data_IF_026869661085
#
_entry.id   IF_026869661085
#
_cell.length_a   1.000
_cell.length_b   1.000
_cell.length_c   1.000
_cell.angle_alpha   90.00
_cell.angle_beta   90.00
_cell.angle_gamma   90.00
#
_symmetry.space_group_name_H-M   'P 1'
#
loop_
_entity.id
_entity.type
_entity.pdbx_description
1 polymer ?
#
# COMPACT_ATOMS: atom_id res chain seq x y z
N UNK A 1 56.47 38.59 -50.13
CA UNK A 1 57.23 38.16 -51.17
C UNK A 1 57.40 36.59 -51.06
N UNK A 2 56.88 35.84 -52.35
CA UNK A 2 57.25 34.29 -52.51
C UNK A 2 58.09 33.88 -51.42
N UNK A 3 57.95 32.43 -50.65
CA UNK A 3 57.16 31.50 -51.63
C UNK A 3 57.56 30.07 -51.27
N UNK A 4 57.24 28.86 -51.14
CA UNK A 4 57.92 27.81 -51.69
C UNK A 4 59.29 27.04 -51.07
N UNK A 5 59.28 26.08 -50.01
CA UNK A 5 58.69 24.26 -50.41
C UNK A 5 59.64 23.74 -51.20
N UNK A 6 60.40 22.60 -50.42
CA UNK A 6 60.49 21.76 -50.85
C UNK A 6 61.91 20.84 -50.09
N UNK A 7 61.47 19.59 -49.77
CA UNK A 7 62.06 18.32 -49.89
C UNK A 7 60.71 17.02 -49.93
N UNK A 8 61.68 16.45 -51.02
CA UNK A 8 60.79 15.43 -51.81
C UNK A 8 61.22 14.13 -51.09
N UNK A 9 60.21 13.21 -50.87
CA UNK A 9 60.32 11.71 -50.77
C UNK A 9 61.21 10.99 -51.59
N UNK A 10 61.37 9.78 -50.78
CA UNK A 10 61.43 8.78 -50.90
C UNK A 10 62.43 7.57 -50.09
N UNK A 11 61.94 6.46 -49.17
CA UNK A 11 61.65 5.37 -49.84
C UNK A 11 61.02 4.24 -48.62
N UNK A 12 60.36 3.12 -48.51
CA UNK A 12 59.55 2.53 -48.36
C UNK A 12 59.86 1.43 -48.15
N UNK A 13 59.53 0.55 -46.87
CA UNK A 13 59.55 -0.79 -46.74
C UNK A 13 58.39 -0.61 -45.79
N UNK A 14 57.10 -1.97 -45.29
CA UNK A 14 55.86 -2.52 -45.06
C UNK A 14 56.26 -2.95 -43.56
N UNK A 15 55.51 -2.69 -42.81
CA UNK A 15 54.55 -3.27 -41.92
C UNK A 15 53.57 -2.74 -41.07
N UNK A 16 52.38 -3.35 -41.10
CA UNK A 16 51.63 -3.36 -40.12
C UNK A 16 50.70 -1.83 -39.74
N UNK A 17 49.63 -2.06 -39.87
CA UNK A 17 48.21 -2.57 -39.95
C UNK A 17 47.19 -1.54 -39.41
N UNK A 18 46.08 -0.87 -40.79
CA UNK A 18 44.59 -0.74 -39.69
C UNK A 18 44.30 -0.47 -38.19
N UNK A 19 43.76 0.80 -38.25
CA UNK A 19 42.35 0.97 -39.03
C UNK A 19 41.85 2.53 -38.80
N UNK A 20 41.35 3.17 -39.45
CA UNK A 20 40.48 4.43 -38.67
C UNK A 20 39.87 4.62 -39.75
N UNK A 21 38.47 3.93 -39.85
CA UNK A 21 37.52 4.73 -40.58
C UNK A 21 36.17 3.88 -40.78
N UNK A 22 34.79 4.77 -40.01
CA UNK A 22 33.71 4.60 -39.90
C UNK A 22 33.29 3.96 -39.17
N UNK A 23 31.67 4.88 -37.69
CA UNK A 23 31.00 5.01 -38.94
C UNK A 23 29.67 6.00 -38.13
N UNK A 24 29.35 7.10 -38.45
CA UNK A 24 28.12 7.80 -38.16
C UNK A 24 27.01 7.25 -38.12
N UNK A 25 26.29 6.68 -36.79
CA UNK A 25 25.11 6.09 -37.06
C UNK A 25 24.14 6.74 -35.72
N UNK A 26 23.21 7.84 -35.87
CA UNK A 26 22.67 8.33 -35.19
C UNK A 26 21.30 7.11 -34.54
N UNK A 27 21.80 7.52 -33.07
CA UNK A 27 20.49 6.44 -32.50
C UNK A 27 19.93 7.88 -31.69
N UNK A 28 18.83 8.58 -32.43
CA UNK A 28 18.16 9.27 -31.82
C UNK A 28 17.06 7.86 -31.29
N UNK A 29 17.29 8.37 -29.82
CA UNK A 29 16.27 7.42 -28.91
C UNK A 29 14.86 8.05 -29.14
N UNK A 30 14.35 7.34 -29.96
CA UNK A 30 12.87 7.38 -29.65
C UNK A 30 11.99 6.93 -28.37
N UNK A 31 12.31 7.76 -27.31
CA UNK A 31 11.09 7.37 -26.21
C UNK A 31 9.96 7.12 -26.73
N UNK A 32 9.83 5.69 -26.95
CA UNK A 32 8.46 5.35 -27.08
C UNK A 32 8.37 4.69 -25.71
N UNK A 33 7.71 5.09 -25.02
CA UNK A 33 6.85 5.15 -23.53
C UNK A 33 6.33 3.44 -23.26
N UNK A 34 7.36 2.43 -23.19
CA UNK A 34 7.49 1.33 -23.24
C UNK A 34 7.64 1.35 -21.58
N UNK A 35 6.07 1.34 -20.62
CA UNK A 35 5.86 1.36 -19.20
C UNK A 35 7.16 0.10 -19.22
N UNK A 36 8.39 -0.33 -18.86
CA UNK A 36 8.64 -1.20 -18.08
C UNK A 36 7.35 -2.55 -17.79
N UNK A 37 7.51 -3.76 -17.49
CA UNK A 37 7.09 -4.58 -17.44
C UNK A 37 6.60 -5.15 -15.36
N UNK A 38 6.20 -5.01 -15.12
CA UNK A 38 5.86 -5.21 -13.56
C UNK A 38 6.94 -6.16 -13.15
N UNK A 39 7.87 -6.05 -12.30
CA UNK A 39 8.67 -7.46 -11.65
C UNK A 39 7.75 -8.60 -11.21
N UNK A 40 8.35 -9.46 -11.59
CA UNK A 40 7.48 -11.00 -11.24
C UNK A 40 8.18 -11.74 -10.27
N UNK A 41 7.45 -12.50 -8.97
CA UNK A 41 8.08 -13.23 -7.99
C UNK A 41 6.87 -14.35 -8.09
N UNK A 42 7.54 -15.63 -7.40
CA UNK A 42 6.52 -16.17 -6.71
C UNK A 42 6.19 -15.68 -5.09
N UNK A 43 4.89 -15.92 -4.23
CA UNK A 43 4.70 -15.26 -3.03
C UNK A 43 3.63 -15.88 -2.61
N UNK A 44 3.10 -14.96 -1.53
CA UNK A 44 1.53 -15.21 -1.20
C UNK A 44 0.96 -14.37 -0.80
N UNK A 45 -0.51 -13.56 -0.92
CA UNK A 45 -1.15 -13.15 -0.24
C UNK A 45 -2.20 -13.56 0.43
N UNK A 46 -2.20 -13.12 1.59
CA UNK A 46 -3.84 -13.99 2.81
C UNK A 46 -3.98 -12.97 3.67
N UNK A 47 -5.47 -13.02 3.33
CA UNK A 47 -6.42 -11.63 3.53
C UNK A 47 -6.82 -11.74 5.26
N UNK A 48 -7.07 -11.78 6.37
CA UNK A 48 -7.73 -12.02 7.39
C UNK A 48 -8.96 -10.66 7.95
N UNK A 49 -9.74 -11.08 8.58
CA UNK A 49 -10.97 -10.11 8.86
C UNK A 49 -11.17 -9.92 10.20
N UNK A 50 -10.89 -8.89 10.79
CA UNK A 50 -11.27 -8.74 12.18
C UNK A 50 -12.67 -8.61 12.80
N UNK A 51 -12.95 -9.17 14.04
CA UNK A 51 -12.45 -9.70 14.64
C UNK A 51 -12.76 -11.65 14.25
N UNK A 52 -13.31 -12.00 13.16
CA UNK A 52 -13.79 -12.79 13.33
C UNK A 52 -12.44 -13.99 12.86
N UNK A 53 -11.35 -13.55 12.46
CA UNK A 53 -10.22 -14.32 12.59
C UNK A 53 -9.22 -14.29 14.02
N UNK A 54 -8.19 -15.14 13.62
CA UNK A 54 -7.62 -15.00 14.96
C UNK A 54 -6.54 -13.85 14.98
N UNK A 55 -6.75 -12.54 14.76
CA UNK A 55 -6.21 -11.24 14.26
C UNK A 55 -5.14 -11.48 15.23
N UNK A 56 -5.17 -11.04 16.85
CA UNK A 56 -4.00 -11.29 17.38
C UNK A 56 -3.04 -12.12 17.24
N UNK A 57 -3.41 -13.41 17.45
CA UNK A 57 -1.88 -14.48 17.38
C UNK A 57 -1.72 -14.70 15.88
N UNK A 58 -2.89 -14.27 14.47
CA UNK A 58 -1.92 -14.07 13.40
C UNK A 58 -0.32 -13.19 13.49
N UNK A 59 -0.80 -12.00 13.88
CA UNK A 59 0.11 -10.58 14.10
C UNK A 59 1.43 -11.26 15.02
N UNK A 60 0.59 -11.53 16.13
CA UNK A 60 1.64 -12.16 17.14
C UNK A 60 2.99 -13.64 16.21
N UNK A 61 2.26 -14.47 15.59
CA UNK A 61 2.60 -15.24 14.52
C UNK A 61 3.88 -14.64 13.73
N UNK A 62 3.57 -13.18 13.00
CA UNK A 62 4.07 -12.75 11.92
C UNK A 62 5.33 -12.31 12.46
N UNK A 63 5.30 -11.23 13.91
CA UNK A 63 6.28 -10.67 14.51
C UNK A 63 6.91 -11.96 14.71
N UNK A 64 6.90 -13.10 15.43
CA UNK A 64 7.69 -13.93 16.41
C UNK A 64 8.79 -14.67 14.90
N UNK A 65 7.86 -14.83 13.77
CA UNK A 65 8.49 -15.78 12.87
C UNK A 65 9.85 -15.10 12.61
N UNK A 66 9.82 -13.65 12.97
CA UNK A 66 10.58 -12.47 12.11
C UNK A 66 12.63 -13.20 12.46
N UNK A 67 13.23 -13.44 11.45
CA UNK A 67 14.65 -13.59 11.55
C UNK A 67 15.70 -12.88 11.48
N UNK A 68 15.29 -11.51 11.48
CA UNK A 68 16.37 -10.44 10.80
C UNK A 68 16.14 -9.25 11.46
N UNK A 69 14.97 -8.23 11.00
CA UNK A 69 13.97 -7.21 11.28
C UNK A 69 12.74 -7.48 11.32
N UNK A 70 12.42 -6.41 12.04
CA UNK A 70 10.94 -5.68 12.24
C UNK A 70 10.51 -4.54 12.01
N UNK A 71 9.96 -3.62 11.34
CA UNK A 71 9.80 -2.52 10.54
C UNK A 71 8.42 -2.02 11.11
N UNK A 72 7.94 -1.28 11.75
CA UNK A 72 6.32 -1.31 11.84
C UNK A 72 6.39 0.43 11.77
N UNK A 73 5.12 1.13 11.45
CA UNK A 73 4.43 1.92 11.02
C UNK A 73 2.65 2.20 11.64
N UNK A 74 3.00 2.75 12.77
CA UNK A 74 1.32 2.62 13.30
C UNK A 74 0.60 3.44 14.18
N UNK A 75 -0.13 4.17 13.61
CA UNK A 75 -0.97 5.35 14.26
C UNK A 75 -1.25 4.73 15.42
N UNK A 76 -1.48 3.44 16.19
CA UNK A 76 -1.71 3.22 17.23
C UNK A 76 -0.94 2.09 17.70
N UNK A 77 -0.30 1.59 18.83
CA UNK A 77 0.49 0.92 19.51
C UNK A 77 0.50 0.49 20.80
N UNK A 78 -0.97 -0.08 21.22
CA UNK A 78 -1.64 0.14 22.74
C UNK A 78 -1.82 -1.16 23.21
N UNK A 79 -1.61 -2.78 22.79
CA UNK A 79 -1.76 -3.37 23.36
C UNK A 79 -0.44 -4.20 23.69
N UNK A 80 -0.59 -4.46 25.00
CA UNK A 80 0.65 -4.62 26.08
C UNK A 80 1.50 -6.10 25.71
N UNK A 81 1.10 -7.18 25.08
CA UNK A 81 1.65 -8.31 24.39
C UNK A 81 2.57 -7.92 23.20
N UNK A 82 1.97 -6.89 22.42
CA UNK A 82 2.74 -6.80 21.30
C UNK A 82 3.98 -6.18 21.40
N UNK A 83 3.55 -4.89 22.27
CA UNK A 83 4.98 -3.87 22.70
C UNK A 83 5.98 -5.11 23.21
N UNK A 84 5.40 -6.29 24.55
CA UNK A 84 6.27 -6.53 24.98
C UNK A 84 7.42 -7.80 24.26
N UNK A 85 6.54 -8.18 22.92
CA UNK A 85 7.00 -9.23 22.32
C UNK A 85 8.28 -8.06 21.04
N UNK A 86 7.40 -7.12 21.20
CA UNK A 86 8.69 -6.09 20.10
C UNK A 86 10.28 -5.68 21.15
N UNK A 87 10.08 -5.86 22.11
CA UNK A 87 11.16 -5.34 23.40
C UNK A 87 11.80 -6.63 22.85
N UNK A 88 11.09 -7.86 23.28
CA UNK A 88 12.11 -9.23 23.47
C UNK A 88 12.64 -9.37 21.86
N UNK A 89 12.23 -9.44 20.74
CA UNK A 89 12.94 -9.28 19.72
C UNK A 89 13.47 -8.35 19.50
N UNK A 90 13.64 -6.86 19.81
CA UNK A 90 14.63 -6.23 19.60
C UNK A 90 16.20 -6.24 20.36
N UNK A 91 16.39 -7.50 21.06
CA UNK A 91 17.13 -7.84 21.57
C UNK A 91 18.59 -8.73 20.82
N UNK A 92 17.12 -9.44 19.95
CA UNK A 92 18.04 -10.19 19.48
C UNK A 92 17.88 -9.93 17.90
N UNK A 93 17.24 -9.11 16.80
CA UNK A 93 16.99 -8.56 15.89
C UNK A 93 16.43 -7.26 16.02
N UNK A 94 16.96 -6.71 14.31
CA UNK A 94 16.91 -5.32 14.53
C UNK A 94 15.29 -5.26 14.67
N UNK A 95 14.64 -4.32 15.45
CA UNK A 95 13.50 -3.44 15.81
C UNK A 95 13.57 -2.37 15.87
N UNK A 96 12.29 -1.89 14.80
CA UNK A 96 12.37 -0.32 14.49
C UNK A 96 10.86 0.00 14.34
N UNK A 97 10.22 0.66 15.39
CA UNK A 97 8.94 1.52 15.41
C UNK A 97 8.12 2.47 15.09
N UNK A 98 7.68 3.87 14.64
CA UNK A 98 7.05 4.48 14.03
C UNK A 98 5.85 4.39 14.95
N UNK A 99 5.28 5.26 15.87
CA UNK A 99 4.46 5.66 15.80
C UNK A 99 3.67 7.16 16.22
N UNK A 100 2.39 7.34 15.77
CA UNK A 100 1.71 8.71 15.96
C UNK A 100 2.35 9.18 17.45
N UNK A 101 2.12 10.58 17.71
CA UNK A 101 2.14 11.75 19.00
C UNK A 101 1.20 10.70 20.10
N UNK A 102 0.28 10.08 19.58
CA UNK A 102 -0.80 9.73 20.86
C UNK A 102 -0.41 8.71 21.90
N UNK A 103 1.06 8.07 21.30
CA UNK A 103 1.74 6.95 21.87
C UNK A 103 2.32 7.17 23.04
N UNK A 104 2.48 8.74 22.88
CA UNK A 104 3.74 9.10 24.14
C UNK A 104 4.05 9.18 25.28
N UNK A 105 3.38 7.68 25.78
CA UNK A 105 3.54 7.07 27.13
C UNK A 105 4.58 5.85 26.74
N UNK A 106 5.12 5.33 25.73
CA UNK A 106 6.01 4.57 25.17
C UNK A 106 7.68 5.10 25.51
N UNK A 107 8.84 4.75 25.89
CA UNK A 107 9.82 4.94 25.55
C UNK A 107 10.78 3.73 25.75
N UNK A 108 11.26 3.51 24.82
CA UNK A 108 12.01 2.16 23.90
C UNK A 108 12.83 2.74 23.01
N UNK A 109 13.84 2.30 23.17
CA UNK A 109 15.16 2.39 21.70
C UNK A 109 15.06 2.59 20.49
N UNK A 110 14.02 1.17 20.31
CA UNK A 110 13.43 0.62 19.30
C UNK A 110 12.24 1.31 18.63
N UNK A 111 12.03 2.74 19.54
CA UNK A 111 10.56 3.31 19.40
C UNK A 111 11.08 4.97 18.91
N UNK A 112 10.42 5.30 17.48
CA UNK A 112 10.85 6.66 17.56
C UNK A 112 8.81 7.34 17.38
N UNK A 113 8.75 8.50 17.50
CA UNK A 113 7.35 8.58 17.98
C UNK A 113 7.15 9.92 17.06
N UNK A 114 6.32 10.05 15.76
CA UNK A 114 6.47 11.04 15.16
C UNK A 114 5.86 12.26 15.38
N UNK A 115 5.93 13.31 15.77
CA UNK A 115 5.14 15.24 16.21
C UNK A 115 5.36 16.08 15.20
N UNK A 116 4.89 15.42 13.73
CA UNK A 116 4.62 16.10 13.18
C UNK A 116 3.30 16.89 13.28
N UNK A 117 2.43 17.32 12.22
CA UNK A 117 1.46 18.53 12.31
C UNK A 117 0.21 17.71 11.77
N UNK A 118 0.86 16.76 10.52
CA UNK A 118 0.07 15.60 9.85
C UNK A 118 -0.21 14.64 10.98
N UNK A 119 -0.76 13.29 10.37
CA UNK A 119 -1.07 12.07 10.99
C UNK A 119 -0.03 11.24 10.46
N UNK A 120 0.97 10.00 11.28
CA UNK A 120 1.59 9.02 10.66
C UNK A 120 0.61 8.36 11.07
N UNK A 121 -0.38 8.04 9.96
CA UNK A 121 -1.65 7.20 9.83
C UNK A 121 -1.82 5.67 8.84
N UNK A 122 -0.25 5.28 8.74
CA UNK A 122 0.34 3.37 8.69
C UNK A 122 -0.11 2.45 10.11
N UNK A 123 -0.42 1.76 9.34
CA UNK A 123 -0.50 0.58 9.85
C UNK A 123 0.15 -0.76 9.48
N UNK A 124 1.45 -0.88 9.07
CA UNK A 124 2.03 -1.82 8.65
C UNK A 124 3.24 -2.07 9.38
N UNK A 125 3.95 -3.80 9.13
CA UNK A 125 4.91 -4.13 9.37
C UNK A 125 5.79 -4.71 8.21
N UNK A 126 7.19 -4.72 8.14
CA UNK A 126 8.06 -5.40 7.11
C UNK A 126 8.85 -5.87 8.20
N UNK A 127 9.00 -7.77 7.66
CA UNK A 127 9.80 -8.34 8.40
C UNK A 127 10.68 -8.95 7.53
N UNK A 128 12.04 -9.16 8.10
CA UNK A 128 13.02 -9.77 7.27
C UNK A 128 12.92 -9.10 5.58
N UNK A 129 12.78 -7.97 5.28
CA UNK A 129 13.43 -6.79 4.01
C UNK A 129 14.34 -6.38 4.32
N UNK A 130 14.92 -6.06 3.13
CA UNK A 130 15.93 -4.86 2.89
C UNK A 130 15.61 -4.05 1.52
N UNK A 131 16.38 -2.42 1.78
CA UNK A 131 16.14 -1.63 1.41
C UNK A 131 16.75 -1.58 0.11
N UNK A 132 17.48 -2.87 -0.60
CA UNK A 132 18.15 -2.82 -1.58
C UNK A 132 17.07 -4.24 -2.47
N UNK A 133 16.17 -4.62 -1.96
CA UNK A 133 15.59 -5.80 -2.77
C UNK A 133 16.22 -7.14 -2.55
N UNK A 134 16.10 -8.03 -2.88
CA UNK A 134 16.42 -9.57 -2.93
C UNK A 134 17.84 -9.87 -1.87
N UNK A 135 17.51 -10.30 -0.65
CA UNK A 135 18.38 -10.25 0.73
C UNK A 135 18.82 -11.55 0.52
N UNK A 136 19.04 -12.34 -0.35
CA UNK A 136 19.82 -13.87 -0.49
C UNK A 136 19.16 -14.75 0.56
N UNK A 137 18.46 -14.62 1.22
CA UNK A 137 17.77 -15.28 2.50
C UNK A 137 16.92 -16.80 1.54
N UNK A 138 16.73 -18.17 2.74
CA UNK A 138 16.05 -18.85 2.63
C UNK A 138 14.14 -18.51 2.82
N UNK A 139 13.78 -17.80 2.05
CA UNK A 139 12.20 -17.32 2.67
C UNK A 139 12.14 -15.98 1.93
N UNK A 140 10.85 -15.75 1.85
CA UNK A 140 10.37 -14.65 1.23
C UNK A 140 10.42 -13.53 2.39
N UNK A 141 10.41 -11.97 2.10
CA UNK A 141 9.99 -10.66 3.25
C UNK A 141 8.55 -10.71 3.69
N UNK A 142 7.96 -10.91 4.61
CA UNK A 142 6.68 -10.57 4.98
C UNK A 142 6.41 -9.20 5.09
N UNK A 143 5.09 -8.28 4.67
CA UNK A 143 4.46 -7.59 4.87
C UNK A 143 2.63 -7.35 5.74
N UNK A 144 2.75 -6.63 6.56
CA UNK A 144 1.68 -6.96 7.59
C UNK A 144 1.16 -5.48 7.23
N UNK A 145 0.13 -5.37 6.19
CA UNK A 145 -0.81 -3.58 5.72
C UNK A 145 -2.14 -3.95 5.87
N UNK A 146 -2.90 -3.27 6.48
CA UNK A 146 -4.42 -3.31 6.56
C UNK A 146 -5.00 -1.61 7.54
N UNK A 147 -5.97 -1.95 8.07
CA UNK A 147 -6.82 -0.79 8.34
C UNK A 147 -6.43 -1.08 9.76
N UNK A 148 -6.24 -2.30 10.01
CA UNK A 148 -5.75 -2.92 11.79
C UNK A 148 -4.38 -1.86 12.27
N UNK A 149 -4.46 -0.99 13.64
CA UNK A 149 -3.69 -0.55 14.17
C UNK A 149 -3.41 -1.92 15.72
N UNK A 150 -2.31 -1.49 15.72
CA UNK A 150 -1.88 -2.63 17.00
C UNK A 150 -2.23 -2.31 18.61
N UNK A 151 -3.88 -2.32 18.33
CA UNK A 151 -4.50 -1.67 19.71
C UNK A 151 -5.07 -3.56 20.05
N UNK A 152 -5.59 -3.48 21.34
CA UNK A 152 -6.68 -4.43 21.43
C UNK A 152 -8.04 -4.25 20.80
N UNK A 153 -9.16 -3.44 20.76
CA UNK A 153 -10.06 -3.07 20.10
C UNK A 153 -9.75 -3.83 18.62
N UNK A 154 -9.12 -3.00 17.87
CA UNK A 154 -8.92 -3.41 16.88
C UNK A 154 -8.35 -4.78 16.21
N UNK A 155 -8.18 -5.86 16.41
CA UNK A 155 -7.84 -6.72 16.61
C UNK A 155 -9.21 -7.56 17.24
N UNK A 156 -9.61 -7.62 17.95
CA UNK A 156 -10.80 -8.53 19.28
C UNK A 156 -12.10 -7.92 18.93
N UNK A 157 -12.43 -6.70 18.38
CA UNK A 157 -13.98 -6.01 18.42
C UNK A 157 -14.38 -5.33 17.44
N UNK A 158 -13.45 -4.17 16.41
CA UNK A 158 -13.20 -3.37 15.85
C UNK A 158 -13.52 -4.48 14.35
N UNK A 159 -14.57 -4.09 13.28
CA UNK A 159 -14.64 -4.69 12.22
C UNK A 159 -13.41 -4.51 11.33
N UNK A 160 -12.23 -4.77 11.23
CA UNK A 160 -10.74 -4.19 10.62
C UNK A 160 -11.02 -5.58 9.55
N UNK A 161 -9.86 -5.25 8.50
CA UNK A 161 -8.95 -6.01 7.57
C UNK A 161 -7.57 -5.80 7.27
N UNK A 162 -6.81 -7.47 7.34
CA UNK A 162 -5.23 -6.43 6.81
C UNK A 162 -4.92 -7.93 6.20
N UNK A 163 -3.72 -7.40 5.09
CA UNK A 163 -3.24 -8.71 4.06
C UNK A 163 -1.79 -8.87 5.22
N UNK A 164 -1.46 -10.60 4.97
CA UNK A 164 -0.03 -10.84 4.99
C UNK A 164 0.71 -10.83 3.69
N UNK A 165 1.42 -10.38 2.83
CA UNK A 165 2.26 -10.31 1.52
C UNK A 165 3.48 -11.14 2.00
N UNK A 166 4.07 -11.84 1.07
CA UNK A 166 5.03 -12.58 0.84
C UNK A 166 5.48 -12.22 -0.25
N UNK A 167 6.59 -10.95 -0.29
CA UNK A 167 7.09 -10.52 -1.55
C UNK A 167 8.38 -9.91 -1.54
N UNK A 168 9.44 -9.69 -1.93
CA UNK A 168 10.75 -9.55 -2.23
C UNK A 168 10.59 -7.70 -2.42
N UNK A 169 10.11 -7.69 -3.71
CA UNK A 169 9.40 -6.37 -3.94
C UNK A 169 8.31 -5.51 -3.25
N UNK A 170 7.08 -6.09 -2.88
CA UNK A 170 6.31 -5.26 -1.98
C UNK A 170 6.77 -4.52 -0.42
N UNK A 171 7.71 -5.66 -0.03
CA UNK A 171 8.34 -5.35 1.21
C UNK A 171 9.74 -4.28 0.82
N UNK A 172 10.29 -4.33 -0.14
CA UNK A 172 11.43 -3.32 -0.39
C UNK A 172 10.27 -2.10 -0.64
N UNK A 173 9.34 -1.78 -1.09
CA UNK A 173 8.62 -0.72 -1.57
C UNK A 173 7.97 0.31 0.02
N UNK A 174 7.67 -0.73 0.78
CA UNK A 174 7.42 -1.17 2.19
C UNK A 174 8.54 -0.45 3.25
N UNK A 175 9.65 -1.51 2.96
CA UNK A 175 11.23 -0.67 3.83
C UNK A 175 11.52 0.49 3.59
N UNK A 176 11.07 1.01 2.18
CA UNK A 176 11.23 2.63 1.80
C UNK A 176 10.57 3.27 2.49
N UNK A 177 9.73 3.07 2.91
CA UNK A 177 8.58 3.97 3.11
C UNK A 177 8.87 4.32 4.96
N UNK A 178 9.25 2.71 5.11
CA UNK A 178 9.61 2.65 6.66
C UNK A 178 10.58 3.70 6.72
N UNK A 179 11.99 4.00 6.32
CA UNK A 179 13.04 4.01 6.69
C UNK A 179 13.18 6.05 6.26
N UNK A 180 12.32 6.42 5.39
CA UNK A 180 11.80 7.83 5.45
C UNK A 180 11.16 8.40 6.34
N UNK A 181 10.07 7.14 7.29
CA UNK A 181 9.71 7.65 8.49
C UNK A 181 10.21 7.70 9.56
N UNK A 182 11.23 6.58 9.70
CA UNK A 182 12.16 6.71 10.74
C UNK A 182 13.46 7.55 10.60
N UNK A 183 13.62 8.30 9.52
CA UNK A 183 14.59 9.40 9.16
C UNK A 183 13.71 10.65 9.55
N UNK A 184 12.66 11.05 9.61
CA UNK A 184 11.75 11.88 10.40
C UNK A 184 11.33 12.92 8.87
N UNK A 185 11.21 11.67 7.60
CA UNK A 185 10.34 12.35 6.48
C UNK A 185 9.39 11.91 6.59
N UNK A 186 8.37 12.81 6.64
CA UNK A 186 6.88 12.49 6.65
C UNK A 186 6.26 13.52 5.61
N UNK A 187 4.71 12.87 5.22
CA UNK A 187 4.29 13.42 4.16
C UNK A 187 4.91 13.47 2.20
N UNK A 188 6.13 12.93 2.46
CA UNK A 188 6.70 12.25 1.03
C UNK A 188 7.84 12.06 1.43
N UNK A 189 8.48 11.78 0.37
CA UNK A 189 10.14 10.91 0.01
C UNK A 189 10.23 10.45 -1.08
N UNK A 190 11.03 9.76 -1.48
CA UNK A 190 11.89 8.81 -2.63
C UNK A 190 10.35 8.37 -3.78
N UNK A 191 10.75 7.80 -4.79
CA UNK A 191 9.62 7.05 -5.64
C UNK A 191 9.74 5.66 -4.93
N UNK A 192 8.58 5.06 -4.68
CA UNK A 192 8.04 3.80 -4.60
C UNK A 192 8.92 3.28 -6.27
N UNK A 193 9.90 2.13 -5.64
CA UNK A 193 10.35 2.00 -6.71
C UNK A 193 9.96 0.38 -7.70
N UNK A 194 8.82 -0.21 -7.20
CA UNK A 194 8.36 -1.20 -7.70
C UNK A 194 6.66 -0.97 -7.16
N UNK A 195 5.93 0.21 -7.56
CA UNK A 195 4.48 0.44 -7.53
C UNK A 195 3.35 -0.31 -8.20
N UNK A 196 4.44 -1.11 -9.22
CA UNK A 196 3.41 -2.70 -9.56
C UNK A 196 4.16 -3.78 -9.97
N UNK A 197 3.74 -4.82 -8.72
CA UNK A 197 4.26 -6.70 -8.62
C UNK A 197 2.88 -7.13 -9.49
N UNK A 198 3.98 -8.35 -10.17
CA UNK A 198 2.96 -9.25 -10.16
C UNK A 198 3.70 -10.49 -9.06
N UNK A 199 2.69 -10.86 -8.38
CA UNK A 199 2.68 -12.06 -7.59
C UNK A 199 2.04 -13.70 -8.02
N UNK A 200 3.12 -14.19 -8.25
CA UNK A 200 2.66 -15.75 -8.57
C UNK A 200 2.75 -16.54 -7.49
N UNK A 201 1.45 -17.21 -7.02
CA UNK A 201 0.92 -18.24 -5.87
C UNK A 201 0.36 -19.36 -6.88
N UNK A 202 0.46 -20.84 -5.95
CA UNK A 202 -0.41 -21.77 -6.22
C UNK A 202 -1.86 -21.49 -6.57
N UNK A 203 -2.42 -20.27 -5.68
CA UNK A 203 -4.02 -20.48 -5.79
C UNK A 203 -4.34 -19.31 -7.13
N UNK A 204 -3.54 -18.25 -7.65
CA UNK A 204 -3.47 -17.39 -9.06
C UNK A 204 -2.48 -16.52 -8.75
N UNK A 205 -2.51 -15.73 -9.57
CA UNK A 205 -1.37 -14.53 -10.00
C UNK A 205 -2.15 -13.14 -9.42
N UNK A 206 -1.68 -12.47 -8.90
CA UNK A 206 -2.21 -11.06 -8.51
C UNK A 206 -0.89 -9.91 -9.15
N UNK A 207 -1.90 -9.17 -9.52
CA UNK A 207 -1.25 -7.92 -9.74
C UNK A 207 -1.35 -7.41 -8.30
N UNK A 208 -0.51 -6.24 -7.90
CA UNK A 208 -0.20 -5.62 -6.56
C UNK A 208 0.46 -4.37 -7.11
N UNK A 209 -0.66 -3.16 -6.75
CA UNK A 209 -0.04 -1.91 -6.46
C UNK A 209 0.21 -1.75 -5.04
N UNK A 210 1.20 -0.72 -5.36
CA UNK A 210 2.15 -0.05 -3.70
C UNK A 210 1.59 1.56 -3.85
N UNK A 211 1.11 2.14 -2.93
CA UNK A 211 0.84 3.61 -3.08
C UNK A 211 1.25 4.26 -1.62
N UNK A 212 2.14 5.43 -1.62
CA UNK A 212 2.53 5.68 -0.43
C UNK A 212 1.45 7.53 -0.19
N UNK A 213 0.45 7.93 0.43
CA UNK A 213 -0.32 8.95 0.21
C UNK A 213 0.93 9.97 1.09
N UNK A 214 0.95 11.36 1.29
CA UNK A 214 -0.07 11.84 -0.36
C UNK A 214 1.05 12.34 -1.67
N UNK A 215 2.23 11.30 -1.34
CA UNK A 215 2.97 11.37 -3.20
C UNK A 215 2.64 11.12 -4.04
N UNK A 216 1.74 9.58 -4.07
CA UNK A 216 1.47 8.95 -4.93
C UNK A 216 0.13 9.19 -5.74
N UNK A 217 -0.48 9.97 -4.90
CA UNK A 217 -1.90 10.11 -5.13
C UNK A 217 -3.10 9.04 -5.22
N UNK A 218 -3.06 8.63 -3.91
CA UNK A 218 -4.36 7.61 -3.86
C UNK A 218 -5.42 7.57 -3.97
N UNK A 219 -6.07 9.28 -4.03
CA UNK A 219 -7.70 9.40 -4.21
C UNK A 219 -7.71 9.05 -5.77
N UNK A 220 -6.77 9.68 -6.64
CA UNK A 220 -6.68 9.39 -8.12
C UNK A 220 -6.41 8.30 -8.64
N UNK A 221 -5.53 6.98 -7.95
CA UNK A 221 -6.26 5.70 -8.00
C UNK A 221 -7.13 5.22 -7.79
N UNK A 222 -7.61 5.41 -6.47
CA UNK A 222 -9.06 4.58 -6.46
C UNK A 222 -9.80 5.45 -7.26
N UNK A 223 -10.51 6.66 -7.89
CA UNK A 223 -10.71 7.11 -8.77
C UNK A 223 -10.74 6.77 -9.65
N UNK A 224 -9.59 5.82 -10.49
CA UNK A 224 -9.63 5.48 -11.95
C UNK A 224 -10.23 4.29 -11.80
N UNK A 225 -10.28 3.50 -10.23
CA UNK A 225 -10.78 1.90 -10.84
C UNK A 225 -12.12 2.22 -10.70
N UNK A 226 -12.50 3.32 -10.04
CA UNK A 226 -13.99 2.92 -9.97
C UNK A 226 -15.02 3.78 -11.44
N UNK A 227 -13.96 4.55 -11.51
CA UNK A 227 -14.18 4.86 -13.27
C UNK A 227 -14.04 3.99 -14.14
N UNK A 228 -13.22 2.71 -14.14
CA UNK A 228 -13.03 1.79 -14.62
C UNK A 228 -14.11 0.13 -14.54
N UNK A 229 -14.64 0.53 -13.19
CA UNK A 229 -15.20 -0.26 -13.12
C UNK A 229 -16.98 -0.91 -13.98
N UNK A 230 -16.93 -2.49 -13.90
CA UNK A 230 -17.90 -3.07 -14.72
C UNK A 230 -19.17 -3.64 -14.21
N UNK A 231 -19.23 -4.24 -13.42
CA UNK A 231 -20.06 -5.17 -12.61
C UNK A 231 -20.87 -4.20 -11.17
N UNK A 232 -19.66 -4.35 -10.74
CA UNK A 232 -20.15 -4.22 -8.82
C UNK A 232 -18.76 -3.63 -7.92
N UNK A 233 -19.58 -2.49 -7.23
CA UNK A 233 -18.38 -2.17 -6.21
C UNK A 233 -19.16 -2.13 -5.06
N UNK A 234 -18.35 -2.82 -3.65
CA UNK A 234 -18.56 -3.14 -2.32
C UNK A 234 -18.07 -2.11 -1.54
N UNK A 235 -18.07 -1.27 -0.70
CA UNK A 235 -17.14 -0.70 0.19
C UNK A 235 -17.63 -0.15 1.52
N UNK A 236 -16.79 -0.18 2.77
CA UNK A 236 -16.67 -0.29 4.04
C UNK A 236 -16.02 0.89 4.07
N UNK A 237 -16.14 2.19 4.61
CA UNK A 237 -15.75 2.98 5.16
C UNK A 237 -15.64 3.68 6.39
N UNK A 238 -14.49 3.78 7.02
CA UNK A 238 -14.31 4.53 8.45
C UNK A 238 -14.84 5.87 8.47
N UNK A 239 -13.71 6.88 7.47
CA UNK A 239 -13.71 8.18 7.52
C UNK A 239 -13.87 8.19 5.71
N UNK A 240 -15.12 9.24 5.15
CA UNK A 240 -15.35 9.19 3.79
C UNK A 240 -16.13 10.45 3.48
N UNK A 241 -15.32 11.39 2.75
CA UNK A 241 -15.21 12.83 2.70
C UNK A 241 -15.06 13.55 1.45
N UNK A 242 -14.15 12.84 1.01
CA UNK A 242 -14.11 13.14 -0.73
C UNK A 242 -15.55 12.89 -1.57
N UNK A 243 -15.50 14.08 -2.21
CA UNK A 243 -16.98 14.37 -3.17
C UNK A 243 -16.08 13.82 -4.48
N UNK A 244 -15.17 13.91 -5.07
CA UNK A 244 -14.20 13.22 -5.85
C UNK A 244 -14.67 11.60 -6.33
N UNK A 245 -14.45 10.80 -5.13
CA UNK A 245 -14.55 9.71 -4.93
C UNK A 245 -16.31 9.82 -4.93
N UNK A 246 -17.25 10.12 -4.42
CA UNK A 246 -18.61 9.83 -4.28
C UNK A 246 -19.34 10.14 -5.43
N UNK A 247 -18.17 11.30 -6.45
CA UNK A 247 -19.02 11.41 -8.17
C UNK A 247 -18.89 10.20 -8.82
N UNK A 248 -17.59 9.45 -8.34
CA UNK A 248 -16.67 8.89 -9.45
C UNK A 248 -18.12 7.42 -8.76
N UNK A 249 -18.27 6.97 -7.45
CA UNK A 249 -19.69 6.15 -7.62
C UNK A 249 -20.43 6.72 -8.13
N UNK A 250 -21.34 7.64 -8.13
CA UNK A 250 -22.57 7.83 -8.78
C UNK A 250 -22.22 7.74 -10.60
N UNK A 251 -21.36 8.12 -10.88
CA UNK A 251 -21.08 7.44 -12.19
C UNK A 251 -20.82 6.50 -12.50
N UNK A 252 -20.28 5.26 -11.59
CA UNK A 252 -20.26 4.60 -12.29
C UNK A 252 -21.97 3.27 -12.14
N UNK A 253 -22.73 3.99 -10.95
CA UNK A 253 -24.43 3.85 -10.96
C UNK A 253 -24.40 3.98 -11.86
N UNK A 254 -24.52 4.98 -12.77
CA UNK A 254 -25.35 5.59 -14.02
C UNK A 254 -24.61 4.60 -14.93
N UNK A 255 -23.89 3.91 -15.24
CA UNK A 255 -23.28 3.11 -16.14
C UNK A 255 -23.84 1.94 -15.89
N UNK A 256 -24.56 1.44 -14.77
CA UNK A 256 -25.33 0.33 -14.79
C UNK A 256 -24.72 -0.48 -13.71
N UNK A 257 -23.47 -0.03 -13.21
CA UNK A 257 -22.32 -0.90 -11.98
C UNK A 257 -23.22 -0.87 -10.96
N UNK A 258 -23.57 -1.77 -10.38
CA UNK A 258 -24.44 -2.20 -8.77
C UNK A 258 -23.29 -1.23 -7.56
N UNK A 259 -23.59 -0.36 -6.95
CA UNK A 259 -22.63 0.02 -5.81
C UNK A 259 -23.38 -0.18 -4.46
N UNK A 260 -22.83 -1.08 -3.52
CA UNK A 260 -23.55 -0.72 -2.62
C UNK A 260 -22.91 -0.24 -1.35
N UNK A 261 -22.28 0.19 -0.16
CA UNK A 261 -21.41 0.62 1.09
C UNK A 261 -21.83 0.78 2.34
N UNK A 262 -20.96 0.53 3.21
CA UNK A 262 -21.55 0.99 4.75
C UNK A 262 -20.39 1.88 5.20
N UNK A 263 -21.12 2.72 6.07
CA UNK A 263 -20.18 3.88 6.16
C UNK A 263 -20.76 3.68 7.87
N UNK A 264 -19.06 3.94 8.76
CA UNK A 264 -19.18 4.28 10.07
C UNK A 264 -19.79 5.17 10.68
N UNK A 265 -20.67 4.76 11.63
CA UNK A 265 -21.83 5.69 12.03
C UNK A 265 -21.29 6.38 12.63
N UNK A 266 -20.31 6.20 14.13
CA UNK A 266 -19.81 7.44 14.49
C UNK A 266 -18.93 8.03 13.44
N UNK A 267 -18.76 8.21 12.23
CA UNK A 267 -17.53 9.28 11.72
C UNK A 267 -18.92 10.02 10.98
N UNK A 268 -20.70 9.94 11.51
CA UNK A 268 -21.58 10.89 10.96
C UNK A 268 -21.19 12.12 11.02
N UNK A 269 -20.99 12.84 10.07
CA UNK A 269 -21.26 14.52 9.99
C UNK A 269 -21.56 15.23 8.79
N UNK A 270 -22.15 16.86 8.81
CA UNK A 270 -22.17 17.38 7.44
C UNK A 270 -21.44 16.97 6.29
N UNK A 271 -19.77 16.69 6.56
CA UNK A 271 -19.39 15.98 5.92
C UNK A 271 -19.21 14.93 5.04
N UNK A 272 -19.74 14.60 6.07
CA UNK A 272 -19.76 12.86 5.53
C UNK A 272 -20.23 12.54 3.81
N UNK A 273 -20.05 11.65 3.18
CA UNK A 273 -20.56 11.63 1.70
C UNK A 273 -21.59 10.76 2.19
N UNK A 274 -22.18 10.32 3.00
CA UNK A 274 -22.98 8.94 3.28
C UNK A 274 -24.45 9.49 2.89
N UNK A 275 -25.08 10.84 3.15
CA UNK A 275 -26.25 11.15 2.68
C UNK A 275 -26.79 12.33 1.54
N UNK A 276 -25.62 12.64 0.83
CA UNK A 276 -25.03 12.61 -0.46
C UNK A 276 -25.25 11.63 -1.45
N UNK A 277 -24.46 10.67 -1.10
CA UNK A 277 -24.82 9.40 -1.96
C UNK A 277 -26.12 9.12 -2.07
N UNK A 278 -26.56 8.82 -0.65
CA UNK A 278 -28.28 8.74 -0.42
C UNK A 278 -29.21 8.94 -1.17
N UNK A 279 -29.04 10.27 -1.01
CA UNK A 279 -29.82 11.17 -1.53
C UNK A 279 -30.20 10.86 -3.69
N UNK A 280 -28.65 11.00 -4.20
CA UNK A 280 -28.43 10.34 -5.64
C UNK A 280 -28.82 9.12 -5.52
N UNK A 281 -29.12 8.70 -4.51
CA UNK A 281 -30.22 6.40 -5.07
C UNK A 281 -28.86 5.69 -4.75
N UNK A 282 -27.72 6.03 -4.29
CA UNK A 282 -27.16 4.86 -4.04
C UNK A 282 -27.36 4.32 -3.06
N UNK A 283 -27.19 2.68 -2.97
CA UNK A 283 -27.66 2.01 -1.55
C UNK A 283 -26.52 1.97 -0.88
N UNK A 284 -26.34 3.11 -0.18
CA UNK A 284 -25.36 3.13 1.02
C UNK A 284 -26.17 3.18 2.21
N UNK A 285 -25.71 2.24 3.82
CA UNK A 285 -26.34 2.74 4.91
C UNK A 285 -25.46 3.10 5.90
N UNK A 286 -25.58 3.88 7.28
CA UNK A 286 -24.84 3.81 7.85
C UNK A 286 -24.77 2.03 9.08
N UNK A 287 -23.66 1.63 9.56
CA UNK A 287 -23.45 0.87 10.09
C UNK A 287 -24.42 0.71 11.49
N UNK A 288 -24.45 0.28 12.55
CA UNK A 288 -25.53 -0.21 13.81
C UNK A 288 -24.49 -1.03 14.57
N UNK A 289 -23.20 -1.18 14.45
CA UNK A 289 -22.88 -1.93 14.96
C UNK A 289 -22.30 -1.29 16.91
N UNK A 290 -21.99 -2.58 17.64
CA UNK A 290 -21.71 -1.92 19.13
C UNK A 290 -20.44 -1.19 19.21
N UNK A 291 -19.30 -1.84 18.18
CA UNK A 291 -18.36 -1.67 18.41
C UNK A 291 -17.66 -0.73 16.97
N UNK A 292 -16.65 -0.78 16.63
CA UNK A 292 -16.48 0.27 15.29
C UNK A 292 -16.53 -1.07 13.76
N UNK A 293 -17.00 0.13 12.63
CA UNK A 293 -16.43 -0.20 11.92
C UNK A 293 -15.39 0.56 11.21
N UNK A 294 -13.79 -0.21 11.55
CA UNK A 294 -12.60 0.55 11.00
C UNK A 294 -12.14 0.27 9.78
N UNK A 295 -12.51 -0.63 9.17
CA UNK A 295 -12.43 -1.05 7.53
C UNK A 295 -12.41 0.24 6.80
N UNK A 296 -11.25 0.03 5.56
CA UNK A 296 -10.94 1.23 4.85
C UNK A 296 -11.14 0.38 3.27
N UNK A 297 -11.94 -0.03 3.05
CA UNK A 297 -12.04 -1.07 1.99
C UNK A 297 -13.07 -0.92 0.46
N UNK A 298 -12.66 -0.81 -0.40
CA UNK A 298 -13.39 -0.67 -1.55
C UNK A 298 -13.05 -1.58 -2.30
N UNK A 299 -14.28 -3.24 -2.71
CA UNK A 299 -13.72 -4.09 -3.89
C UNK A 299 -14.37 -3.47 -5.21
N UNK A 300 -14.30 -3.33 -6.21
CA UNK A 300 -14.41 -3.07 -7.54
C UNK A 300 -13.67 -4.47 -8.56
N UNK A 301 -15.55 -5.38 -8.98
CA UNK A 301 -15.03 -5.94 -9.54
C UNK A 301 -13.92 -7.08 -8.78
N UNK A 302 -12.58 -7.99 -9.96
CA UNK A 302 -11.94 -8.36 -9.03
C UNK A 302 -10.94 -7.82 -8.12
N UNK A 303 -10.88 -6.46 -8.09
CA UNK A 303 -10.21 -6.04 -7.22
C UNK A 303 -9.90 -5.29 -6.20
N UNK A 304 -9.03 -5.30 -4.99
CA UNK A 304 -9.40 -5.15 -3.77
C UNK A 304 -8.81 -3.99 -3.70
N UNK A 305 -9.02 -2.58 -2.95
CA UNK A 305 -8.19 -1.52 -2.39
C UNK A 305 -8.25 -1.57 -0.90
N UNK A 306 -7.24 -1.90 -0.17
CA UNK A 306 -7.32 -1.40 1.36
C UNK A 306 -6.05 -0.72 1.39
N UNK A 307 -5.79 -0.77 3.24
CA UNK A 307 -4.92 -0.12 3.55
C UNK A 307 -4.96 0.74 4.79
N UNK A 308 -4.68 1.95 5.47
CA UNK A 308 -4.74 2.78 6.60
C UNK A 308 -5.81 3.79 5.58
N UNK A 309 -5.54 4.13 4.19
CA UNK A 309 -6.21 5.11 3.72
C UNK A 309 -7.86 5.37 4.18
N UNK A 310 -8.03 6.78 4.28
CA UNK A 310 -9.20 6.81 4.56
C UNK A 310 -9.74 7.94 3.27
N UNK A 311 -10.89 7.76 2.39
CA UNK A 311 -11.59 8.49 1.24
C UNK A 311 -11.79 10.39 1.25
N UNK A 312 -10.55 10.79 2.12
CA UNK A 312 -10.60 12.35 3.00
C UNK A 312 -9.82 13.40 2.12
N UNK A 313 -10.17 14.58 2.88
CA UNK A 313 -8.71 15.27 2.30
C UNK A 313 -7.41 15.06 2.43
N UNK A 314 -7.62 15.04 3.87
CA UNK A 314 -6.25 14.56 4.91
C UNK A 314 -6.05 13.16 4.81
N UNK A 315 -6.31 12.56 4.22
CA UNK A 315 -5.91 11.06 4.21
C UNK A 315 -4.81 11.31 2.65
N UNK A 316 -5.48 12.16 1.42
CA UNK A 316 -5.01 12.26 0.71
C UNK A 316 -3.77 13.44 0.28
N UNK A 317 -3.89 14.38 0.65
CA UNK A 317 -3.17 15.51 0.94
C UNK A 317 -2.10 16.15 2.10
N UNK A 318 -2.10 14.76 3.20
CA UNK A 318 -1.30 15.47 4.17
C UNK A 318 -0.94 14.17 5.17
N UNK A 319 -1.83 13.32 5.50
CA UNK A 319 -1.65 12.76 6.28
C UNK A 319 -0.64 11.11 5.67
N UNK A 320 0.14 10.51 6.01
CA UNK A 320 1.02 9.58 6.00
C UNK A 320 0.29 8.32 5.57
N UNK A 321 -0.39 7.53 4.48
CA UNK A 321 -1.25 6.42 4.33
C UNK A 321 -0.74 5.59 3.44
N UNK A 322 -0.85 4.51 3.67
CA UNK A 322 -0.90 3.31 2.60
C UNK A 322 -1.46 2.36 1.82
N UNK A 323 -1.73 2.58 0.60
CA UNK A 323 -2.86 1.77 -0.20
C UNK A 323 -2.14 0.58 -0.87
N UNK A 324 -2.94 -0.70 -0.90
CA UNK A 324 -2.33 -1.58 -1.10
C UNK A 324 -3.72 -2.56 -2.75
N UNK A 325 -3.88 -1.91 -3.91
CA UNK A 325 -4.43 -2.51 -4.64
C UNK A 325 -4.37 -3.68 -5.10
N UNK A 326 -5.20 -4.78 -4.88
CA UNK A 326 -4.60 -6.24 -5.38
C UNK A 326 -5.41 -6.76 -6.32
N UNK A 327 -5.35 -6.80 -7.32
CA UNK A 327 -5.79 -7.17 -8.70
C UNK A 327 -6.38 -9.09 -8.77
N UNK A 328 -6.80 -9.77 -7.93
CA UNK A 328 -7.40 -11.26 -7.54
C UNK A 328 -8.68 -11.38 -7.39
N UNK A 329 -8.95 -12.46 -8.11
CA UNK A 329 -10.93 -12.64 -8.29
C UNK A 329 -10.71 -13.03 -6.94
N UNK A 330 -10.22 -13.98 -6.59
CA UNK A 330 -10.03 -15.20 -5.50
C UNK A 330 -10.20 -13.92 -4.01
N UNK A 331 -9.10 -12.98 -3.74
CA UNK A 331 -8.94 -12.25 -2.71
C UNK A 331 -10.38 -11.39 -2.62
N UNK A 332 -11.08 -10.90 -4.12
CA UNK A 332 -11.87 -10.06 -4.41
C UNK A 332 -12.93 -10.41 -3.72
N UNK A 333 -13.60 -12.37 -3.77
CA UNK A 333 -14.53 -12.87 -3.26
C UNK A 333 -14.33 -12.94 -1.85
N UNK A 334 -13.53 -13.26 -1.34
CA UNK A 334 -13.05 -13.19 0.23
C UNK A 334 -13.62 -12.18 0.87
N UNK A 335 -13.30 -11.01 0.33
CA UNK A 335 -13.65 -9.73 1.12
C UNK A 335 -14.72 -8.82 0.59
N UNK A 336 -15.51 -9.80 -0.77
CA UNK A 336 -17.33 -9.30 -0.80
C UNK A 336 -18.07 -10.26 0.18
N UNK A 337 -17.12 -11.77 0.29
CA UNK A 337 -17.66 -12.33 1.75
C UNK A 337 -18.07 -11.79 2.97
N UNK A 338 -17.10 -11.07 3.20
CA UNK A 338 -16.65 -10.15 4.59
C UNK A 338 -17.45 -9.34 4.68
N UNK A 339 -17.36 -8.36 3.47
CA UNK A 339 -18.67 -7.54 3.21
C UNK A 339 -20.12 -7.89 3.56
N UNK A 340 -20.55 -8.97 2.84
CA UNK A 340 -21.82 -9.39 2.80
C UNK A 340 -22.25 -9.60 3.87
N UNK A 341 -21.38 -10.16 5.09
CA UNK A 341 -21.44 -10.28 6.62
C UNK A 341 -21.87 -9.38 7.44
N UNK A 342 -21.21 -8.31 6.62
CA UNK A 342 -21.06 -7.52 7.38
C UNK A 342 -22.86 -6.33 7.22
N UNK A 343 -22.99 -6.22 6.25
CA UNK A 343 -24.11 -5.59 5.25
C UNK A 343 -25.30 -6.26 5.73
N UNK A 344 -25.31 -7.71 5.81
CA UNK A 344 -26.92 -8.07 5.83
C UNK A 344 -27.33 -8.11 7.04
N UNK A 345 -26.16 -8.19 8.54
CA UNK A 345 -26.79 -7.87 9.55
C UNK A 345 -27.33 -6.10 9.50
N UNK A 346 -27.00 -5.22 8.87
CA UNK A 346 -27.06 -4.10 8.98
C UNK A 346 -28.83 -3.79 8.18
N UNK A 347 -28.91 -4.88 7.22
CA UNK A 347 -30.58 -4.86 6.81
C UNK A 347 -31.26 -5.67 7.47
N UNK A 348 -30.95 -6.23 8.41
CA UNK A 348 -32.17 -7.33 9.68
C UNK A 348 -32.55 -6.24 10.76
N UNK A 349 -32.34 -5.12 10.39
CA UNK A 349 -32.56 -4.13 11.56
C UNK A 349 -33.59 -3.18 11.27
N UNK A 350 -33.73 -2.98 10.03
CA UNK A 350 -34.57 -1.70 9.70
C UNK A 350 -36.35 -2.22 8.95
#
# INVERSE_FOLDING_TARGET
>A
MSGRSIINIKQISKASLISMMLFLSACTYIQTGMQAEPPSEDGSITAYFCPQDNCTGVFISFIDSAESSIHCAFYYLRKPEIVELLDQKSRQIDVRVVVERDNNNLNYPWLRVDTSSAYMHNKFCVADASSQGMNGRAGKPGVYVGSTDAMLSAFESNINNFLIIESNYVAADFEGEFEELWSGVYGGGGQTPYPKVLISSPNGNALVDVLFCPEDGCSDALKRLIDNADQEINFEAFSFTLKSIADALVNAQSRGVKVSGIFEYQQKSQYSQHDSLKARGLNVTWDNLREKLHSKVFIIDDTVVTGSFNPSMNGDTRNDESVVVVHNKELAEQYRQGFYGVWNDQQNIS
#
